data_IF_327786253664
#
_entry.id   IF_327786253664
#
_cell.length_a   1.000
_cell.length_b   1.000
_cell.length_c   1.000
_cell.angle_alpha   90.00
_cell.angle_beta   90.00
_cell.angle_gamma   90.00
#
_symmetry.space_group_name_H-M   'P 1'
#
loop_
_entity.id
_entity.type
_entity.pdbx_description
1 polymer ?
#
# COMPACT_ATOMS: atom_id res chain seq x y z
N UNK A 1 -12.43 -4.00 -12.33
CA UNK A 1 -11.26 -4.51 -12.07
C UNK A 1 -9.85 -3.95 -11.64
N UNK A 2 -9.81 -2.96 -11.81
CA UNK A 2 -8.83 -1.75 -11.59
C UNK A 2 -8.82 -1.35 -9.93
N UNK A 3 -9.16 -1.08 -9.89
CA UNK A 3 -9.95 -0.48 -8.43
C UNK A 3 -10.14 -1.27 -7.43
N UNK A 4 -10.89 -2.63 -7.69
CA UNK A 4 -10.18 -3.23 -7.08
C UNK A 4 -9.22 -4.47 -6.39
N UNK A 5 -8.26 -4.65 -7.55
CA UNK A 5 -7.07 -5.11 -7.25
C UNK A 5 -6.07 -4.42 -6.35
N UNK A 6 -6.48 -2.69 -6.54
CA UNK A 6 -6.01 -1.95 -5.83
C UNK A 6 -6.08 -1.81 -4.19
N UNK A 7 -7.60 -2.15 -4.08
CA UNK A 7 -8.36 -1.89 -2.61
C UNK A 7 -7.22 -3.49 -1.90
N UNK A 8 -7.40 -4.92 -2.74
CA UNK A 8 -6.94 -5.58 -2.71
C UNK A 8 -5.55 -5.92 -1.83
N UNK A 9 -4.62 -4.92 -2.86
CA UNK A 9 -3.63 -4.18 -2.65
C UNK A 9 -2.51 -3.78 -1.74
N UNK A 10 -3.58 -2.81 -1.04
CA UNK A 10 -3.42 -1.77 -0.20
C UNK A 10 -3.74 -3.01 1.45
N UNK A 11 -4.57 -3.42 1.19
CA UNK A 11 -5.34 -4.67 2.39
C UNK A 11 -3.66 -5.82 2.88
N UNK A 12 -3.43 -6.04 1.51
CA UNK A 12 -1.94 -7.06 1.95
C UNK A 12 -0.63 -6.57 2.29
N UNK A 13 -0.83 -5.13 1.73
CA UNK A 13 0.56 -4.17 2.21
C UNK A 13 0.38 -3.81 3.57
N UNK A 14 -0.67 -3.68 3.90
CA UNK A 14 -0.70 -3.26 5.51
C UNK A 14 -0.18 -4.35 6.27
N UNK A 15 -0.41 -5.77 6.11
CA UNK A 15 -0.01 -6.59 6.78
C UNK A 15 1.71 -6.47 7.38
N UNK A 16 2.34 -6.76 8.29
CA UNK A 16 3.75 -6.79 8.85
C UNK A 16 4.65 -7.82 7.81
N UNK A 17 5.68 -7.50 7.51
CA UNK A 17 6.46 -8.11 6.36
C UNK A 17 6.18 -8.34 4.76
N UNK A 18 4.98 -7.43 4.54
CA UNK A 18 4.12 -7.49 3.15
C UNK A 18 5.48 -7.16 2.09
N UNK A 19 5.69 -8.01 1.17
CA UNK A 19 6.42 -7.76 0.02
C UNK A 19 5.57 -7.66 -1.33
N UNK A 20 6.18 -6.33 -1.90
CA UNK A 20 5.28 -5.86 -3.17
C UNK A 20 5.45 -6.81 -4.19
N UNK A 21 6.63 -7.68 -4.93
CA UNK A 21 6.22 -8.30 -5.51
C UNK A 21 5.55 -9.39 -5.82
N UNK A 22 5.26 -9.88 -3.96
CA UNK A 22 4.19 -10.89 -4.03
C UNK A 22 2.90 -10.41 -3.47
N UNK A 23 2.63 -9.19 -3.01
CA UNK A 23 1.30 -8.40 -2.87
C UNK A 23 0.55 -8.62 -4.84
N UNK A 24 1.87 -8.34 -5.57
CA UNK A 24 1.78 -7.52 -6.98
C UNK A 24 1.13 -8.76 -7.74
N UNK A 25 1.65 -10.29 -7.11
CA UNK A 25 1.50 -11.30 -7.95
C UNK A 25 -0.04 -11.96 -7.21
N UNK A 26 -0.42 -11.69 -6.44
CA UNK A 26 -1.63 -12.28 -5.06
C UNK A 26 -2.97 -11.35 -5.58
N UNK A 27 -1.96 -9.88 -6.48
CA UNK A 27 -3.87 -9.10 -6.71
C UNK A 27 -3.67 -8.92 -8.50
N UNK A 28 -3.12 -9.94 -9.33
CA UNK A 28 -3.14 -9.78 -10.15
C UNK A 28 -2.20 -8.37 -11.36
N UNK A 29 -1.55 -8.19 -10.36
CA UNK A 29 -0.36 -7.21 -11.56
C UNK A 29 0.52 -8.09 -11.88
N UNK A 30 1.16 -7.73 -13.06
CA UNK A 30 1.98 -8.45 -13.65
C UNK A 30 3.23 -8.20 -13.19
N UNK A 31 3.86 -7.45 -12.29
CA UNK A 31 5.17 -7.18 -11.88
C UNK A 31 4.88 -6.11 -10.74
N UNK A 32 5.83 -5.92 -9.81
CA UNK A 32 5.84 -4.59 -8.68
C UNK A 32 5.79 -3.21 -9.63
N UNK A 33 6.68 -2.99 -10.39
CA UNK A 33 6.02 -1.63 -11.59
C UNK A 33 4.84 -1.69 -11.64
N UNK A 34 4.21 -2.70 -12.39
CA UNK A 34 2.54 -2.25 -12.18
C UNK A 34 1.72 -1.98 -11.46
N UNK A 35 1.83 -2.61 -9.81
CA UNK A 35 1.19 -1.98 -8.81
C UNK A 35 1.64 -0.64 -8.33
N UNK A 36 2.88 -0.40 -8.67
CA UNK A 36 3.61 0.82 -8.50
C UNK A 36 3.12 2.09 -9.56
N UNK A 37 2.71 1.64 -10.21
CA UNK A 37 2.04 2.60 -11.23
C UNK A 37 0.41 3.07 -11.05
N UNK A 38 0.03 1.73 -10.84
CA UNK A 38 -1.66 2.53 -10.03
C UNK A 38 -1.49 3.24 -8.65
N UNK A 39 -0.40 2.66 -7.34
CA UNK A 39 -0.71 3.57 -6.17
C UNK A 39 -0.06 4.90 -6.86
N UNK A 40 0.64 5.56 -7.77
CA UNK A 40 0.84 6.57 -8.69
C UNK A 40 0.07 7.21 -8.80
N UNK A 41 -1.10 6.41 -9.51
CA UNK A 41 -2.21 6.82 -10.10
C UNK A 41 -3.57 7.30 -9.34
N UNK A 42 -3.27 6.09 -7.71
CA UNK A 42 -4.68 6.09 -7.07
C UNK A 42 -4.43 6.89 -5.90
N UNK A 43 -3.12 6.82 -5.28
CA UNK A 43 -2.90 7.15 -4.00
C UNK A 43 -1.48 8.79 -4.08
N UNK A 44 -1.34 8.94 -5.19
CA UNK A 44 -0.15 10.07 -5.62
C UNK A 44 1.21 10.22 -4.79
N UNK A 45 1.43 8.67 -4.43
CA UNK A 45 2.42 8.18 -3.62
C UNK A 45 2.95 6.55 -4.49
N UNK A 46 4.32 6.29 -4.16
CA UNK A 46 4.71 5.01 -4.34
C UNK A 46 4.39 3.87 -3.20
N UNK A 47 3.74 2.59 -3.06
CA UNK A 47 3.57 1.65 -1.79
C UNK A 47 4.17 2.25 -0.59
N UNK A 48 5.45 2.35 -0.62
CA UNK A 48 6.13 2.30 0.65
C UNK A 48 5.91 3.94 0.89
N UNK A 49 6.02 4.56 0.48
CA UNK A 49 5.71 6.48 0.92
C UNK A 49 3.99 6.31 1.34
N UNK A 50 3.23 5.73 0.89
CA UNK A 50 2.20 5.68 1.34
C UNK A 50 1.53 4.82 2.67
N UNK A 51 2.16 3.94 2.81
CA UNK A 51 2.80 3.24 3.95
C UNK A 51 3.59 4.03 5.07
N UNK A 52 4.15 4.68 5.19
CA UNK A 52 5.22 5.19 5.63
C UNK A 52 4.31 6.59 6.43
N UNK A 53 3.48 7.08 5.21
CA UNK A 53 2.39 8.45 5.65
C UNK A 53 1.53 8.01 6.80
N UNK A 54 0.97 6.64 6.36
CA UNK A 54 -0.17 5.52 7.35
C UNK A 54 0.24 5.69 8.63
N UNK A 55 1.54 4.96 8.61
CA UNK A 55 2.20 4.84 10.16
C UNK A 55 2.37 5.97 10.77
N UNK A 56 2.83 7.25 10.36
CA UNK A 56 2.98 8.53 10.65
C UNK A 56 1.68 8.68 11.28
N UNK A 57 0.66 9.21 11.05
CA UNK A 57 -0.80 9.52 11.33
C UNK A 57 -0.84 8.52 12.30
N UNK A 58 -0.97 7.43 12.50
CA UNK A 58 -1.27 6.36 13.31
C UNK A 58 -0.41 6.56 14.26
N UNK A 59 0.82 6.70 14.23
CA UNK A 59 1.74 7.23 15.61
C UNK A 59 1.38 8.27 16.16
N UNK A 60 0.92 9.46 15.61
CA UNK A 60 0.39 10.57 16.00
C UNK A 60 -1.16 10.31 17.13
N UNK A 61 -1.58 9.64 17.09
CA UNK A 61 -3.23 9.19 17.59
C UNK A 61 -2.51 8.39 18.45
N UNK A 62 -1.31 7.26 18.97
CA UNK A 62 -0.83 6.45 19.69
C UNK A 62 -0.28 7.65 20.84
N UNK A 63 0.48 8.75 20.46
CA UNK A 63 1.38 9.37 21.25
C UNK A 63 0.96 10.52 21.71
N UNK A 64 -0.54 10.60 21.34
CA UNK A 64 -1.38 11.88 21.82
C UNK A 64 -2.36 11.55 23.07
N UNK A 65 -1.97 10.42 23.55
CA UNK A 65 -2.60 10.48 25.06
C UNK A 65 -2.18 11.39 26.26
N UNK A 66 -2.86 11.78 26.87
CA UNK A 66 -2.59 12.26 28.09
C UNK A 66 -1.76 11.71 28.89
#
# INVERSE_FOLDING_TARGET
>A
VRVVRFQRSLALLRLPGASLAQTAARCGYWDQSHLVRDFRQFAEASPSRFLAAEHELAGHFVDGAP
#
